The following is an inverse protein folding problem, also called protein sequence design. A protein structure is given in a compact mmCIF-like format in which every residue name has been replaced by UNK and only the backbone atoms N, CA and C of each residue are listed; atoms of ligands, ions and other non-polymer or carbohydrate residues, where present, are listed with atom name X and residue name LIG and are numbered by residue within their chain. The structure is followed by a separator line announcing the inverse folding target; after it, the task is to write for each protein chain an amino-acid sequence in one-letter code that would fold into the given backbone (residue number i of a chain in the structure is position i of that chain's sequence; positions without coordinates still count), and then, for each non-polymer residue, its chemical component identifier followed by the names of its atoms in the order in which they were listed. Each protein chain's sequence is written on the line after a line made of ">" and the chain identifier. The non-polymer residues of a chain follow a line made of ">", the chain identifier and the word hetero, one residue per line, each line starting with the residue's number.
data_IF_475388184763
#
_entry.id   IF_475388184763
#
_cell.length_a   1.000
_cell.length_b   1.000
_cell.length_c   1.000
_cell.angle_alpha   90.00
_cell.angle_beta   90.00
_cell.angle_gamma   90.00
#
_symmetry.space_group_name_H-M   'P 1'
#
loop_
_entity.id
_entity.type
_entity.pdbx_description
1 polymer ?
#
# COMPACT_ATOMS: atom_id res chain seq x y z
N UNK A 1 47.07 -37.59 28.35
CA UNK A 1 47.02 -36.23 27.44
C UNK A 1 45.95 -35.25 28.77
N UNK A 2 46.21 -34.65 29.68
CA UNK A 2 45.45 -33.47 30.56
C UNK A 2 44.23 -33.04 29.30
N UNK A 3 42.55 -33.16 29.90
CA UNK A 3 41.62 -32.48 29.26
C UNK A 3 41.85 -31.06 28.74
N UNK A 4 41.11 -30.77 28.30
CA UNK A 4 40.88 -29.02 28.23
C UNK A 4 40.04 -28.32 29.46
N UNK A 5 39.70 -29.17 29.75
CA UNK A 5 38.81 -28.78 31.22
C UNK A 5 40.08 -28.84 32.42
N UNK A 6 40.29 -29.71 32.30
CA UNK A 6 42.24 -29.92 33.60
C UNK A 6 42.84 -28.70 33.39
N UNK A 7 43.15 -28.93 32.14
CA UNK A 7 43.90 -27.27 31.87
C UNK A 7 43.32 -25.69 32.36
N UNK A 8 41.89 -25.86 32.07
CA UNK A 8 41.35 -24.38 32.35
C UNK A 8 41.26 -24.51 33.79
N UNK A 9 41.40 -25.40 34.64
CA UNK A 9 41.21 -25.91 36.27
C UNK A 9 42.67 -25.02 36.82
N UNK A 10 43.37 -25.31 36.16
CA UNK A 10 45.06 -25.17 36.01
C UNK A 10 45.00 -23.65 36.12
N UNK A 11 44.85 -23.03 34.98
CA UNK A 11 44.29 -22.01 34.67
C UNK A 11 43.99 -20.92 35.88
N UNK A 12 42.44 -21.35 36.12
CA UNK A 12 41.62 -20.74 37.08
C UNK A 12 42.54 -20.70 38.59
N UNK A 13 43.83 -21.88 39.05
CA UNK A 13 44.11 -22.05 40.12
C UNK A 13 45.37 -20.69 40.04
N UNK A 14 45.76 -20.73 38.91
CA UNK A 14 47.01 -19.28 38.40
C UNK A 14 46.57 -18.10 39.21
N UNK A 15 45.21 -18.09 38.73
CA UNK A 15 44.77 -16.81 38.51
C UNK A 15 44.70 -16.62 40.11
N UNK A 16 43.99 -17.29 40.84
CA UNK A 16 43.53 -17.21 42.10
C UNK A 16 45.16 -17.50 43.02
N UNK A 17 46.39 -17.45 42.52
CA UNK A 17 47.49 -17.47 42.87
C UNK A 17 47.91 -16.18 42.38
N UNK A 18 47.28 -15.32 41.53
CA UNK A 18 47.83 -13.84 41.20
C UNK A 18 48.79 -13.48 40.14
N UNK A 19 48.23 -14.67 39.35
CA UNK A 19 49.15 -14.96 37.81
C UNK A 19 47.80 -14.04 36.96
N UNK A 20 48.21 -13.00 36.15
CA UNK A 20 47.47 -12.79 35.37
C UNK A 20 46.82 -13.88 34.00
N UNK A 21 46.25 -13.43 33.52
CA UNK A 21 45.91 -14.38 32.33
C UNK A 21 46.63 -13.52 31.00
N UNK A 22 47.02 -12.38 31.54
CA UNK A 22 47.76 -11.48 30.61
C UNK A 22 49.21 -12.14 30.55
N UNK A 23 49.74 -12.19 31.96
CA UNK A 23 50.92 -12.83 31.82
C UNK A 23 51.22 -14.06 31.68
N UNK A 24 50.08 -14.96 31.23
CA UNK A 24 50.12 -16.50 31.20
C UNK A 24 50.01 -16.77 29.67
N UNK A 25 49.65 -15.30 28.99
CA UNK A 25 49.25 -15.87 27.36
C UNK A 25 50.69 -14.96 26.77
N UNK A 26 51.61 -14.30 27.72
CA UNK A 26 53.17 -14.51 27.14
C UNK A 26 53.92 -16.02 26.50
N UNK A 27 53.55 -16.59 27.35
CA UNK A 27 54.03 -18.14 27.45
C UNK A 27 53.54 -18.50 25.94
N UNK A 28 54.41 -18.92 25.04
CA UNK A 28 54.09 -19.39 23.86
C UNK A 28 53.62 -20.75 24.02
N UNK A 29 54.25 -21.79 25.13
CA UNK A 29 53.60 -23.55 25.29
C UNK A 29 51.70 -22.62 25.60
N UNK A 30 51.38 -21.86 26.72
CA UNK A 30 50.22 -21.53 27.51
C UNK A 30 49.16 -21.60 26.04
N UNK A 31 49.75 -20.51 25.02
CA UNK A 31 48.66 -20.10 23.54
C UNK A 31 48.68 -21.36 22.57
N UNK A 32 49.99 -22.02 22.41
CA UNK A 32 50.10 -23.58 21.59
C UNK A 32 48.34 -24.32 22.54
N UNK A 33 48.84 -24.67 23.94
CA UNK A 33 47.63 -25.78 24.60
C UNK A 33 46.46 -25.26 24.93
N UNK A 34 46.09 -23.42 24.67
CA UNK A 34 44.82 -23.25 25.18
C UNK A 34 44.48 -23.61 23.78
N UNK A 35 44.57 -23.99 22.59
CA UNK A 35 43.83 -24.18 21.34
C UNK A 35 43.63 -25.50 21.21
N UNK A 36 44.50 -26.24 21.43
CA UNK A 36 44.98 -27.73 21.74
C UNK A 36 44.00 -28.51 22.16
N UNK A 37 42.77 -29.58 21.49
CA UNK A 37 42.20 -30.08 21.69
C UNK A 37 40.33 -28.86 22.01
N UNK A 38 40.44 -28.08 21.48
CA UNK A 38 39.53 -27.35 21.14
C UNK A 38 38.90 -27.37 19.97
N UNK A 39 37.78 -27.86 19.23
CA UNK A 39 37.00 -28.03 18.24
C UNK A 39 36.94 -26.43 17.43
N UNK A 40 37.08 -26.51 16.04
CA UNK A 40 37.14 -25.64 15.29
C UNK A 40 35.97 -24.50 15.81
N UNK A 41 35.33 -24.95 15.75
CA UNK A 41 33.66 -23.99 16.06
C UNK A 41 33.91 -23.66 17.21
N UNK A 42 34.90 -23.80 18.46
CA UNK A 42 35.17 -23.32 19.90
C UNK A 42 36.02 -22.48 19.83
N UNK A 43 37.03 -22.32 18.64
CA UNK A 43 38.48 -21.52 18.48
C UNK A 43 37.42 -20.08 17.48
N UNK A 44 36.70 -19.90 16.57
CA UNK A 44 36.04 -19.55 15.66
C UNK A 44 34.73 -18.94 16.60
N UNK A 45 34.26 -18.76 17.49
CA UNK A 45 33.31 -18.29 17.95
C UNK A 45 32.87 -16.67 17.23
N UNK A 46 33.58 -15.63 17.90
CA UNK A 46 33.83 -14.58 17.50
C UNK A 46 33.37 -14.60 15.91
N UNK A 47 34.10 -15.07 14.89
CA UNK A 47 33.83 -15.17 13.61
C UNK A 47 32.36 -15.99 13.39
N UNK A 48 32.10 -16.59 13.76
CA UNK A 48 30.52 -17.51 13.48
C UNK A 48 29.38 -16.66 13.77
N UNK A 49 29.69 -15.39 15.05
CA UNK A 49 28.64 -14.88 15.96
C UNK A 49 28.80 -13.75 14.45
N UNK A 50 29.82 -12.92 13.95
CA UNK A 50 30.15 -11.57 13.26
C UNK A 50 29.31 -12.30 11.96
N UNK A 51 29.46 -13.26 11.90
CA UNK A 51 28.68 -13.93 10.27
C UNK A 51 27.14 -14.30 10.53
N UNK A 52 26.66 -14.59 11.25
CA UNK A 52 25.59 -15.05 12.15
C UNK A 52 24.74 -13.40 12.02
N UNK A 53 24.97 -12.54 12.29
CA UNK A 53 24.90 -10.74 13.10
C UNK A 53 25.19 -10.60 11.16
N UNK A 54 25.87 -10.41 10.55
CA UNK A 54 26.07 -10.35 9.41
C UNK A 54 24.66 -10.56 8.18
N UNK A 55 24.81 -11.74 8.28
CA UNK A 55 23.46 -12.66 7.90
C UNK A 55 22.16 -12.20 8.13
N UNK A 56 21.73 -12.15 9.26
CA UNK A 56 20.39 -11.60 9.76
C UNK A 56 19.71 -9.92 9.64
N UNK A 57 21.18 -9.01 9.92
CA UNK A 57 21.02 -8.03 9.73
C UNK A 57 20.69 -7.16 8.80
N UNK A 58 21.41 -8.00 7.29
CA UNK A 58 21.91 -7.21 6.23
C UNK A 58 21.09 -8.50 5.05
N UNK A 59 21.98 -9.23 5.40
CA UNK A 59 21.53 -10.30 4.01
C UNK A 59 20.16 -10.95 4.18
N UNK A 60 19.56 -11.37 4.72
CA UNK A 60 18.16 -12.13 4.67
C UNK A 60 17.15 -10.38 4.32
N UNK A 61 17.41 -9.49 5.17
CA UNK A 61 16.58 -8.63 4.42
C UNK A 61 16.38 -7.78 3.29
N UNK A 62 17.95 -7.73 2.80
CA UNK A 62 18.04 -7.64 1.26
C UNK A 62 17.59 -8.29 0.60
N UNK A 63 17.96 -9.97 0.87
CA UNK A 63 17.18 -11.17 0.11
C UNK A 63 15.95 -11.08 0.10
N UNK A 64 14.82 -10.95 1.83
CA UNK A 64 13.57 -10.55 1.27
C UNK A 64 12.73 -9.44 0.44
N UNK A 65 13.52 -8.27 0.71
CA UNK A 65 13.27 -7.04 -0.12
C UNK A 65 13.69 -7.21 -1.76
N UNK A 66 14.08 -8.47 -2.03
CA UNK A 66 14.43 -8.51 -3.68
C UNK A 66 13.52 -9.04 -3.94
N UNK A 67 13.37 -10.53 -3.39
CA UNK A 67 12.05 -11.47 -3.25
C UNK A 67 10.72 -10.60 -3.53
N UNK A 68 10.44 -9.68 -2.93
CA UNK A 68 9.07 -8.45 -2.56
C UNK A 68 8.90 -8.01 -3.25
N UNK A 69 10.00 -7.35 -4.00
CA UNK A 69 10.15 -6.00 -5.19
C UNK A 69 9.81 -7.20 -6.73
N UNK A 70 10.48 -8.07 -6.82
CA UNK A 70 10.27 -9.52 -7.88
C UNK A 70 8.84 -9.94 -7.93
N UNK A 71 8.30 -9.47 -7.34
CA UNK A 71 6.67 -10.43 -7.46
C UNK A 71 7.60 -11.98 -7.24
N UNK A 72 8.08 -12.41 -6.43
CA UNK A 72 8.57 -13.90 -6.45
C UNK A 72 7.33 -14.73 -5.80
N UNK A 73 7.23 -15.83 -5.88
CA UNK A 73 6.04 -17.01 -5.07
C UNK A 73 6.77 -16.67 -3.52
N UNK A 74 8.09 -17.44 -3.62
CA UNK A 74 8.36 -17.02 -2.11
C UNK A 74 7.95 -15.74 -1.52
N UNK A 75 8.30 -14.37 -1.88
CA UNK A 75 8.27 -13.07 -1.47
C UNK A 75 6.76 -12.82 -0.96
N UNK A 76 5.94 -13.22 -2.02
CA UNK A 76 4.16 -12.85 -1.92
C UNK A 76 4.03 -13.88 -0.52
N UNK A 77 4.27 -15.15 -0.09
CA UNK A 77 3.73 -16.11 0.87
C UNK A 77 4.59 -15.44 2.25
N UNK A 78 5.77 -14.82 1.87
CA UNK A 78 6.23 -14.18 3.13
C UNK A 78 5.52 -12.42 3.81
N UNK A 79 5.60 -12.21 2.77
CA UNK A 79 4.17 -10.38 2.94
C UNK A 79 2.93 -11.39 3.71
N UNK A 80 2.64 -12.24 3.17
CA UNK A 80 1.10 -12.66 3.32
C UNK A 80 1.05 -13.21 4.71
N UNK A 81 2.14 -14.16 5.62
CA UNK A 81 2.42 -14.00 6.91
C UNK A 81 2.46 -13.15 7.81
N UNK A 82 3.46 -12.25 7.35
CA UNK A 82 3.67 -10.93 8.01
C UNK A 82 2.86 -10.23 8.39
N UNK A 83 1.91 -10.15 7.48
CA UNK A 83 0.75 -9.35 7.68
C UNK A 83 -0.86 -9.85 8.08
N UNK A 84 -0.81 -11.36 8.25
CA UNK A 84 -1.88 -12.39 9.01
C UNK A 84 -1.34 -12.28 10.16
N UNK A 85 0.16 -11.97 10.75
CA UNK A 85 0.46 -12.26 11.95
C UNK A 85 -0.12 -10.61 13.06
N UNK A 86 -0.21 -9.54 11.77
CA UNK A 86 -0.37 -8.59 12.57
C UNK A 86 -2.23 -8.43 12.27
N UNK A 87 -2.45 -7.98 13.78
CA UNK A 87 -4.04 -7.78 14.04
C UNK A 87 -4.81 -7.10 13.47
N UNK A 88 -4.09 -6.22 12.76
CA UNK A 88 -4.73 -4.82 12.08
C UNK A 88 -5.33 -5.05 10.62
N UNK A 89 -5.27 -6.00 10.38
CA UNK A 89 -5.26 -6.61 8.78
C UNK A 89 -6.23 -7.39 8.40
N UNK A 90 -7.29 -7.77 8.65
CA UNK A 90 -8.25 -9.30 8.67
C UNK A 90 -9.21 -8.84 7.71
N UNK A 91 -8.94 -7.97 6.58
CA UNK A 91 -9.77 -8.23 5.96
C UNK A 91 -8.90 -7.59 3.68
N UNK A 92 -7.76 -8.15 3.80
CA UNK A 92 -7.37 -8.01 2.03
C UNK A 92 -7.01 -10.06 1.88
N UNK A 93 -8.19 -9.94 0.85
CA UNK A 93 -7.84 -10.16 -0.37
C UNK A 93 -6.64 -10.26 -1.12
N UNK A 94 -6.01 -11.39 -0.27
CA UNK A 94 -4.65 -11.52 -1.69
C UNK A 94 -4.01 -10.18 -2.01
N UNK A 95 -2.91 -10.00 -0.78
CA UNK A 95 -1.90 -9.19 -0.95
C UNK A 95 -1.21 -8.95 -2.37
N UNK A 96 -1.26 -9.86 -3.41
CA UNK A 96 -0.87 -10.07 -4.88
C UNK A 96 -1.51 -9.36 -5.45
N UNK A 97 -2.38 -9.15 -5.43
CA UNK A 97 -3.80 -8.49 -6.09
C UNK A 97 -4.09 -6.71 -6.25
N UNK A 98 -2.94 -6.25 -5.24
CA UNK A 98 -2.83 -4.69 -4.70
C UNK A 98 -1.57 -4.59 -5.62
N UNK A 99 -1.61 -3.25 -6.39
CA UNK A 99 -0.16 -3.20 -6.78
C UNK A 99 0.85 -2.32 -6.01
N UNK A 100 0.01 -1.96 -4.79
CA UNK A 100 0.75 -1.67 -3.32
C UNK A 100 0.51 -1.95 -2.61
N UNK A 101 1.26 -2.09 -1.45
CA UNK A 101 1.46 -3.15 -0.18
C UNK A 101 1.21 -2.16 0.71
N UNK A 102 1.28 -0.79 0.86
CA UNK A 102 0.50 0.46 1.37
C UNK A 102 -0.56 1.04 0.80
N UNK A 103 -1.47 1.27 1.10
CA UNK A 103 -2.78 1.68 0.31
C UNK A 103 -2.73 3.44 0.49
N UNK A 104 -2.57 4.23 -0.22
CA UNK A 104 -2.00 5.69 -0.04
C UNK A 104 -3.09 6.50 0.69
N UNK A 105 -4.33 6.23 1.07
CA UNK A 105 -5.25 7.32 1.48
C UNK A 105 -4.86 8.31 2.17
N UNK A 106 -4.01 7.59 3.43
CA UNK A 106 -3.62 8.89 4.80
C UNK A 106 -2.75 9.50 4.25
N UNK A 107 -1.90 8.86 2.84
CA UNK A 107 -0.81 9.52 2.56
C UNK A 107 -1.14 10.78 1.16
N UNK A 108 -1.84 10.34 0.59
CA UNK A 108 -2.59 11.50 -0.49
C UNK A 108 -2.70 12.84 -0.03
N UNK A 109 -3.10 13.01 1.08
CA UNK A 109 -3.33 14.70 1.77
C UNK A 109 -1.78 15.33 2.05
N UNK A 110 -1.57 14.78 2.43
CA UNK A 110 0.12 14.62 3.16
C UNK A 110 1.19 14.84 1.80
N UNK A 111 0.66 14.48 0.72
CA UNK A 111 1.41 14.95 -0.73
C UNK A 111 1.23 15.77 -1.44
N UNK A 112 0.00 16.41 -1.05
CA UNK A 112 -0.86 17.22 -2.45
C UNK A 112 -0.17 18.43 -1.82
N UNK A 113 0.40 18.68 -3.27
CA UNK A 113 0.96 20.29 -3.62
C UNK A 113 0.32 21.43 -2.53
N UNK A 114 0.58 22.36 -1.91
CA UNK A 114 0.01 23.76 -1.66
C UNK A 114 -0.93 24.17 -2.82
N UNK A 115 -2.21 24.51 -2.98
CA UNK A 115 -2.60 25.14 -3.95
C UNK A 115 -2.68 26.80 -4.01
N UNK A 116 -2.37 27.63 -4.78
CA UNK A 116 -2.41 29.29 -4.62
C UNK A 116 -4.15 29.40 -4.55
N UNK A 117 -4.43 29.51 -3.47
CA UNK A 117 -6.11 29.59 -2.87
C UNK A 117 -6.50 30.97 -3.69
N UNK A 118 -5.59 32.14 -4.45
CA UNK A 118 -5.78 33.47 -4.71
C UNK A 118 -6.24 33.18 -6.14
N UNK A 119 -5.92 32.69 -6.81
CA UNK A 119 -6.62 32.12 -8.07
C UNK A 119 -8.09 31.77 -8.26
N UNK A 120 -8.34 31.41 -7.18
CA UNK A 120 -9.96 31.07 -6.77
C UNK A 120 -10.65 32.30 -6.32
N UNK A 121 -10.01 32.59 -5.64
CA UNK A 121 -10.51 34.47 -5.23
C UNK A 121 -11.31 35.24 -6.01
N UNK A 122 -12.29 35.62 -5.86
CA UNK A 122 -13.28 37.01 -6.76
C UNK A 122 -14.12 36.09 -7.29
N UNK A 123 -14.76 34.73 -7.39
CA UNK A 123 -15.56 33.88 -8.11
C UNK A 123 -16.55 34.31 -7.76
N UNK A 124 -16.85 34.98 -7.70
CA UNK A 124 -19.13 35.11 -7.19
C UNK A 124 -20.04 34.19 -8.79
N UNK A 125 -19.45 34.23 -9.68
CA UNK A 125 -20.32 33.52 -10.88
C UNK A 125 -19.94 32.07 -11.74
N UNK A 126 -20.92 31.36 -12.50
CA UNK A 126 -19.77 30.84 -13.42
C UNK A 126 -20.44 31.34 -15.03
N UNK A 127 -18.34 31.25 -15.77
CA UNK A 127 -18.51 31.86 -16.93
C UNK A 127 -19.20 30.75 -17.78
N UNK A 128 -20.46 31.50 -18.87
CA UNK A 128 -20.46 31.00 -19.99
C UNK A 128 -20.49 31.38 -21.40
N UNK A 129 -19.79 30.37 -22.18
CA UNK A 129 -19.42 30.69 -23.59
C UNK A 129 -20.30 29.33 -24.41
N UNK A 130 -20.11 29.93 -26.22
CA UNK A 130 -20.52 29.26 -26.88
C UNK A 130 -19.74 29.57 -27.79
N UNK A 131 -19.34 28.40 -28.96
CA UNK A 131 -18.29 28.31 -30.34
C UNK A 131 -17.20 28.40 -29.92
N UNK A 132 -16.94 28.10 -28.93
CA UNK A 132 -15.33 28.07 -27.99
C UNK A 132 -14.44 27.79 -28.97
N UNK A 133 -13.16 27.94 -29.59
CA UNK A 133 -12.40 27.84 -30.34
C UNK A 133 -11.10 27.29 -29.51
N UNK A 134 -10.35 26.10 -29.79
CA UNK A 134 -9.36 25.46 -28.67
C UNK A 134 -7.91 26.31 -28.65
N UNK A 135 -7.80 27.56 -29.44
CA UNK A 135 -6.71 28.93 -29.44
C UNK A 135 -7.09 29.63 -28.40
N UNK A 136 -8.47 29.98 -28.26
CA UNK A 136 -9.32 30.83 -27.45
C UNK A 136 -9.47 30.31 -26.26
N UNK A 137 -9.68 28.82 -26.12
CA UNK A 137 -9.67 28.37 -24.49
C UNK A 137 -8.14 28.28 -24.17
N UNK A 138 -7.37 28.26 -25.00
CA UNK A 138 -5.86 27.85 -23.88
C UNK A 138 -5.34 29.59 -23.49
N UNK A 139 -5.67 30.70 -24.54
CA UNK A 139 -5.29 31.94 -24.10
C UNK A 139 -6.23 32.24 -23.18
N UNK A 140 -7.02 32.48 -23.05
CA UNK A 140 -7.80 33.10 -22.01
C UNK A 140 -8.57 32.17 -20.87
N UNK A 141 -8.33 30.73 -21.03
CA UNK A 141 -9.17 29.99 -20.08
C UNK A 141 -8.40 28.88 -19.18
N UNK A 142 -7.27 28.33 -19.76
CA UNK A 142 -7.03 27.20 -19.61
C UNK A 142 -6.44 26.80 -18.09
N UNK A 143 -5.63 27.98 -18.05
CA UNK A 143 -4.98 28.13 -16.95
C UNK A 143 -5.40 29.40 -16.07
N UNK A 144 -6.46 29.58 -16.12
CA UNK A 144 -6.72 30.47 -14.89
C UNK A 144 -7.64 29.74 -13.70
N UNK A 145 -7.39 28.72 -13.85
CA UNK A 145 -8.52 28.30 -12.42
C UNK A 145 -9.77 28.49 -12.50
N UNK A 146 -10.50 29.23 -13.29
CA UNK A 146 -11.79 29.91 -13.24
C UNK A 146 -13.03 28.71 -13.82
N UNK A 147 -13.96 28.63 -13.34
CA UNK A 147 -15.22 27.58 -14.01
C UNK A 147 -15.58 28.53 -15.20
N UNK A 148 -15.70 27.37 -16.28
CA UNK A 148 -16.29 27.79 -17.59
C UNK A 148 -17.24 26.79 -18.13
N UNK A 149 -18.52 27.21 -18.37
CA UNK A 149 -19.35 26.53 -19.17
C UNK A 149 -19.48 26.53 -20.77
N UNK A 150 -19.53 25.71 -21.51
CA UNK A 150 -19.36 25.69 -22.61
C UNK A 150 -20.80 24.77 -23.25
N UNK A 151 -21.71 26.02 -23.75
CA UNK A 151 -23.11 25.75 -23.09
C UNK A 151 -23.57 24.52 -25.15
N UNK A 152 -22.50 24.85 -25.94
CA UNK A 152 -22.64 24.15 -27.14
C UNK A 152 -21.53 22.75 -27.18
N UNK A 153 -21.05 22.93 -26.38
CA UNK A 153 -19.74 21.15 -26.20
C UNK A 153 -20.41 19.88 -26.58
N UNK A 154 -21.59 19.84 -26.37
CA UNK A 154 -22.64 18.57 -26.58
C UNK A 154 -23.91 18.89 -28.03
N UNK A 155 -23.40 20.09 -28.75
CA UNK A 155 -24.94 19.73 -29.71
C UNK A 155 -24.36 18.39 -30.41
N UNK A 156 -23.43 17.62 -31.09
CA UNK A 156 -23.50 16.94 -31.68
C UNK A 156 -23.37 15.43 -30.88
N UNK A 157 -24.01 15.13 -29.59
CA UNK A 157 -23.82 14.13 -29.10
C UNK A 157 -25.31 13.01 -29.06
N UNK A 158 -25.33 12.41 -29.22
CA UNK A 158 -26.72 11.59 -28.80
C UNK A 158 -26.90 11.06 -27.64
N UNK A 159 -26.78 11.77 -26.66
CA UNK A 159 -26.67 10.77 -25.77
C UNK A 159 -27.87 11.61 -25.06
N UNK A 160 -28.25 12.58 -25.30
CA UNK A 160 -29.38 13.52 -25.18
C UNK A 160 -30.62 12.45 -25.72
N UNK A 161 -30.92 11.73 -26.46
CA UNK A 161 -31.47 11.49 -26.95
C UNK A 161 -31.62 9.51 -26.75
N UNK A 162 -30.33 8.91 -26.42
CA UNK A 162 -30.08 7.80 -26.06
C UNK A 162 -30.29 7.46 -24.76
N UNK A 163 -29.39 8.15 -23.84
CA UNK A 163 -29.46 7.78 -22.66
C UNK A 163 -30.22 8.54 -21.77
N UNK A 164 -31.25 7.31 -21.30
CA UNK A 164 -32.40 7.28 -20.30
C UNK A 164 -32.27 6.36 -19.29
N UNK A 165 -33.75 6.38 -18.60
CA UNK A 165 -33.44 5.32 -17.59
C UNK A 165 -33.74 4.07 -18.27
N UNK A 166 -34.18 3.89 -19.56
CA UNK A 166 -33.90 2.13 -19.72
C UNK A 166 -33.07 2.27 -20.30
N UNK A 167 -32.37 2.75 -20.99
CA UNK A 167 -30.65 2.58 -21.60
C UNK A 167 -29.40 2.21 -20.21
N UNK A 168 -30.09 3.01 -19.45
CA UNK A 168 -28.81 2.44 -18.39
C UNK A 168 -29.70 1.43 -17.50
N UNK A 169 -30.76 0.89 -17.00
CA UNK A 169 -31.53 0.08 -17.12
C UNK A 169 -30.90 -1.71 -17.86
N UNK A 170 -30.52 -1.40 -19.21
CA UNK A 170 -29.85 -2.47 -20.00
C UNK A 170 -28.33 -2.60 -19.92
N UNK A 171 -27.50 -1.65 -19.78
CA UNK A 171 -26.49 -1.49 -19.39
C UNK A 171 -25.88 -2.23 -17.99
N UNK A 172 -26.75 -1.71 -16.85
CA UNK A 172 -27.00 -2.27 -15.16
C UNK A 172 -27.88 -3.64 -14.82
N UNK A 173 -27.96 -4.79 -15.68
CA UNK A 173 -29.05 -5.90 -15.54
C UNK A 173 -28.06 -6.61 -14.48
N UNK A 174 -29.45 -7.44 -14.09
CA UNK A 174 -28.44 -8.95 -13.06
C UNK A 174 -27.07 -9.23 -13.82
N UNK A 175 -26.53 -9.88 -13.21
CA UNK A 175 -25.02 -10.47 -13.17
C UNK A 175 -24.14 -9.81 -14.77
N UNK A 176 -24.39 -8.36 -14.79
CA UNK A 176 -23.29 -7.21 -16.00
C UNK A 176 -22.42 -6.90 -14.57
N UNK A 177 -20.78 -6.97 -15.62
CA UNK A 177 -19.75 -6.47 -15.34
C UNK A 177 -20.27 -5.03 -14.78
N UNK A 178 -21.32 -4.00 -14.90
CA UNK A 178 -20.94 -2.94 -14.75
C UNK A 178 -22.13 -2.82 -13.27
N UNK A 179 -22.92 -3.90 -13.04
CA UNK A 179 -23.53 -3.60 -11.71
C UNK A 179 -22.91 -4.47 -10.91
N UNK A 180 -21.68 -5.35 -11.42
CA UNK A 180 -20.80 -6.11 -10.25
C UNK A 180 -19.47 -5.05 -9.82
N UNK A 181 -19.09 -4.34 -10.75
CA UNK A 181 -18.32 -3.27 -10.43
C UNK A 181 -18.85 -2.42 -9.15
N UNK A 182 -20.15 -1.65 -9.54
CA UNK A 182 -20.86 -0.77 -9.03
C UNK A 182 -20.81 -1.28 -7.29
N UNK A 183 -21.59 -2.66 -7.22
CA UNK A 183 -22.09 -3.87 -6.08
C UNK A 183 -20.85 -4.13 -5.44
N UNK A 184 -19.66 -3.98 -6.10
CA UNK A 184 -18.30 -5.04 -5.10
C UNK A 184 -17.09 -3.49 -4.87
N UNK A 185 -17.13 -2.66 -6.23
CA UNK A 185 -16.27 -2.03 -6.06
C UNK A 185 -16.50 -0.27 -6.01
N UNK A 186 -17.78 -0.06 -6.28
CA UNK A 186 -17.86 1.41 -6.02
C UNK A 186 -18.77 1.65 -4.79
N UNK A 187 -19.51 3.45 -5.03
CA UNK A 187 -20.57 3.22 -3.76
C UNK A 187 -21.83 3.71 -3.90
N UNK A 188 -22.67 3.10 -3.90
CA UNK A 188 -24.29 3.92 -4.47
C UNK A 188 -24.87 4.72 -3.45
N UNK A 189 -24.80 6.16 -3.90
CA UNK A 189 -25.40 7.08 -3.01
C UNK A 189 -26.78 7.96 -3.14
N UNK A 190 -27.37 7.01 -1.61
CA UNK A 190 -28.77 7.55 -1.38
C UNK A 190 -28.99 8.98 -1.04
N UNK A 191 -29.01 9.89 -2.11
CA UNK A 191 -29.44 11.31 -1.46
C UNK A 191 -30.73 11.55 -1.39
N UNK A 192 -31.39 11.98 -0.02
CA UNK A 192 -32.74 11.69 0.75
C UNK A 192 -33.65 10.87 0.02
N UNK A 193 -33.52 9.93 -0.22
CA UNK A 193 -34.31 8.78 -0.62
C UNK A 193 -33.77 7.54 -0.02
N UNK A 194 -35.67 6.87 -0.47
CA UNK A 194 -35.03 5.63 0.32
C UNK A 194 -35.05 4.30 -0.55
N UNK A 195 -34.04 5.23 -1.73
CA UNK A 195 -33.32 3.70 -2.77
C UNK A 195 -32.30 3.34 -1.90
N UNK A 196 -32.30 2.19 -1.29
CA UNK A 196 -30.75 2.28 -0.69
C UNK A 196 -29.65 1.04 -1.56
N UNK A 197 -29.83 0.92 -2.98
CA UNK A 197 -29.10 -0.08 -3.90
C UNK A 197 -29.54 0.47 -5.18
N UNK A 198 -28.29 0.10 -6.08
CA UNK A 198 -28.89 -0.22 -7.69
C UNK A 198 -29.48 -1.25 -8.31
N UNK A 199 -29.89 -1.83 -7.56
CA UNK A 199 -31.23 -3.19 -7.60
C UNK A 199 -32.43 -2.08 -7.40
N UNK A 200 -33.00 -1.75 -6.27
CA UNK A 200 -34.07 -1.15 -6.25
C UNK A 200 -34.06 -0.03 -6.75
N UNK A 201 -33.11 0.99 -7.49
CA UNK A 201 -33.24 1.48 -8.03
C UNK A 201 -33.79 1.50 -9.72
N UNK A 202 -32.97 0.35 -10.27
CA UNK A 202 -33.59 -0.11 -11.64
C UNK A 202 -35.23 -0.97 -11.42
N UNK A 203 -35.24 -1.03 -10.25
CA UNK A 203 -36.73 -1.69 -9.83
C UNK A 203 -37.69 -0.48 -9.39
N UNK A 204 -37.55 0.75 -9.67
CA UNK A 204 -38.51 1.61 -8.95
C UNK A 204 -39.72 1.36 -9.96
N UNK A 205 -40.87 2.03 -9.64
CA UNK A 205 -42.14 1.77 -9.88
C UNK A 205 -42.02 3.31 -11.38
N UNK A 206 -42.54 2.84 -12.25
CA UNK A 206 -42.76 3.99 -13.90
C UNK A 206 -43.40 5.26 -12.84
N UNK A 207 -44.53 4.66 -11.87
CA UNK A 207 -45.04 6.30 -11.29
C UNK A 207 -43.97 6.54 -11.07
N UNK A 208 -43.35 6.93 -9.86
CA UNK A 208 -42.21 7.20 -9.70
C UNK A 208 -40.90 7.73 -10.55
N UNK A 209 -40.61 6.93 -11.51
CA UNK A 209 -39.53 7.83 -12.25
C UNK A 209 -40.44 8.75 -13.23
N UNK A 210 -41.41 8.44 -13.55
CA UNK A 210 -42.28 9.97 -14.12
C UNK A 210 -41.97 10.88 -12.87
N UNK A 211 -42.02 11.07 -11.83
CA UNK A 211 -41.94 12.09 -10.97
C UNK A 211 -43.62 12.21 -9.86
N UNK A 212 -44.43 11.43 -10.65
CA UNK A 212 -45.69 11.13 -9.68
C UNK A 212 -46.12 10.61 -8.48
N UNK A 213 -44.86 10.31 -7.68
CA UNK A 213 -44.33 10.08 -6.49
C UNK A 213 -43.68 10.62 -5.79
N UNK A 214 -43.18 10.16 -4.99
CA UNK A 214 -41.86 10.78 -4.48
C UNK A 214 -40.91 10.64 -5.20
N UNK A 215 -40.16 11.88 -4.93
CA UNK A 215 -38.73 12.12 -5.65
C UNK A 215 -37.30 11.26 -5.68
N UNK A 216 -36.68 10.85 -6.53
CA UNK A 216 -35.82 10.32 -5.95
C UNK A 216 -34.18 10.87 -6.70
N UNK A 217 -33.27 11.46 -5.65
CA UNK A 217 -31.98 11.84 -6.37
C UNK A 217 -30.82 10.56 -5.62
N UNK A 218 -29.66 10.15 -6.84
CA UNK A 218 -28.72 9.02 -6.69
C UNK A 218 -27.65 9.62 -7.51
N UNK A 219 -26.51 8.18 -6.84
CA UNK A 219 -25.22 8.75 -7.89
C UNK A 219 -24.69 6.94 -7.44
N UNK A 220 -24.30 6.77 -8.63
CA UNK A 220 -23.03 5.58 -8.39
C UNK A 220 -21.78 5.70 -9.40
#
# INVERSE_FOLDING_TARGET
>A
MATAREFEGVLKQADSLGVSDEQLNRLKSIRKIRNEGKKWRQQNVDFIIAGSVLLIAFALPVMSYYLIQFKTRLGSMLLQRFFATSKQYYKTENVTKHNCIVQSLELLESIRRPVDCSRCAGVTDVKYTTNLSQEEFLEKYAFTMQPLVVKDGQVNWTARETINFEYLKTIYTPGSKARDMVNSRCQFFPYNTDIDSMDEFFNMSKSRLEGKEDHWYVGW
#
